data_IF_459671578751
#
_entry.id   IF_459671578751
#
_cell.length_a   1.000
_cell.length_b   1.000
_cell.length_c   1.000
_cell.angle_alpha   90.00
_cell.angle_beta   90.00
_cell.angle_gamma   90.00
#
_symmetry.space_group_name_H-M   'P 1'
#
loop_
_entity.id
_entity.type
_entity.pdbx_description
1 polymer ?
#
# COMPACT_ATOMS: atom_id res chain seq x y z
N UNK A 1 11.95 -37.37 4.34
CA UNK A 1 12.15 -36.17 4.46
C UNK A 1 10.57 -35.70 4.26
N UNK A 2 9.87 -35.32 5.13
CA UNK A 2 8.53 -34.87 5.01
C UNK A 2 8.82 -34.05 4.51
N UNK A 3 7.64 -33.92 3.38
CA UNK A 3 7.48 -33.19 2.52
C UNK A 3 5.78 -32.22 3.27
N UNK A 4 6.43 -30.85 3.55
CA UNK A 4 5.56 -29.84 4.11
C UNK A 4 3.68 -29.95 2.91
N UNK A 5 2.70 -30.37 3.60
CA UNK A 5 1.66 -30.54 2.72
C UNK A 5 1.65 -28.94 1.83
N UNK A 6 1.69 -29.31 0.68
CA UNK A 6 1.25 -28.36 -0.70
C UNK A 6 0.26 -27.25 0.20
N UNK A 7 0.44 -25.84 0.51
CA UNK A 7 -0.91 -25.12 0.83
C UNK A 7 -2.15 -25.48 -0.29
N UNK A 8 -3.46 -24.86 0.33
CA UNK A 8 -4.30 -24.68 -0.30
C UNK A 8 -4.28 -24.19 -1.64
N UNK A 9 -5.36 -24.35 -2.32
CA UNK A 9 -5.05 -23.35 -3.97
C UNK A 9 -6.04 -22.20 -3.45
N UNK A 10 -6.90 -22.42 -2.70
CA UNK A 10 -7.24 -21.20 -2.11
C UNK A 10 -7.64 -20.78 -0.59
N UNK A 11 -7.25 -19.34 -0.13
CA UNK A 11 -7.62 -19.28 1.17
C UNK A 11 -7.65 -18.07 1.56
N UNK A 12 -8.10 -17.78 3.28
CA UNK A 12 -8.24 -16.58 3.63
C UNK A 12 -6.78 -16.35 3.91
N UNK A 13 -6.48 -15.26 3.51
CA UNK A 13 -4.76 -14.64 4.07
C UNK A 13 -4.81 -14.38 5.57
N UNK A 14 -3.96 -14.86 6.43
CA UNK A 14 -3.94 -14.16 7.97
C UNK A 14 -3.79 -12.95 7.47
N UNK A 15 -4.55 -12.07 8.67
CA UNK A 15 -4.00 -11.07 8.96
C UNK A 15 -3.42 -10.50 10.35
N UNK A 16 -2.84 -9.68 10.32
CA UNK A 16 -1.81 -9.00 11.53
C UNK A 16 -2.10 -7.68 11.36
N UNK A 17 -2.57 -6.97 12.71
CA UNK A 17 -2.64 -6.15 13.14
C UNK A 17 -1.34 -5.35 13.80
N UNK A 18 -1.01 -4.28 13.19
CA UNK A 18 0.05 -4.02 13.58
C UNK A 18 -0.17 -2.18 14.31
N UNK A 19 0.17 -2.65 15.73
CA UNK A 19 0.40 -1.56 16.53
C UNK A 19 1.08 -0.08 15.86
N UNK A 20 1.38 1.04 16.19
CA UNK A 20 1.50 2.11 15.86
C UNK A 20 1.55 3.64 16.53
N UNK A 21 2.65 4.19 16.69
CA UNK A 21 2.11 5.64 17.39
C UNK A 21 1.31 6.75 17.16
N UNK A 22 1.31 6.08 15.63
CA UNK A 22 0.27 7.19 14.75
C UNK A 22 -1.16 6.51 14.26
N UNK A 23 -1.29 4.95 14.60
CA UNK A 23 -2.76 4.31 14.91
C UNK A 23 -3.73 4.82 15.36
N UNK A 24 -5.22 4.38 15.02
CA UNK A 24 -6.07 4.99 15.31
C UNK A 24 -6.51 4.17 16.24
N UNK A 25 -7.83 5.28 17.45
CA UNK A 25 -8.08 3.79 18.50
C UNK A 25 -9.70 3.03 17.96
N UNK A 26 -10.42 3.87 16.83
CA UNK A 26 -11.44 3.21 16.01
C UNK A 26 -11.27 3.44 14.78
N UNK A 27 -11.34 1.70 14.57
CA UNK A 27 -10.69 1.29 13.27
C UNK A 27 -12.76 1.37 12.51
N UNK A 28 -12.56 1.78 11.41
CA UNK A 28 -13.58 1.59 10.49
C UNK A 28 -14.13 0.33 10.09
N UNK A 29 -15.39 0.10 9.97
CA UNK A 29 -15.88 -1.08 9.69
C UNK A 29 -15.62 -1.72 8.37
N UNK A 30 -15.10 -3.04 8.27
CA UNK A 30 -15.43 -4.63 8.72
C UNK A 30 -14.41 -4.87 10.01
N UNK A 31 -13.24 -3.21 10.01
CA UNK A 31 -12.01 -3.55 11.75
C UNK A 31 -12.80 -3.13 12.75
N UNK A 32 -12.18 -4.56 13.49
CA UNK A 32 -12.66 -3.98 15.01
C UNK A 32 -11.29 -3.39 15.71
N UNK A 33 -10.73 -2.36 16.64
CA UNK A 33 -9.81 -2.49 17.35
C UNK A 33 -9.90 -3.26 18.69
N UNK A 34 -9.17 -4.13 18.76
CA UNK A 34 -8.91 -4.63 20.26
C UNK A 34 -8.51 -3.36 21.38
N UNK A 35 -9.60 -3.59 22.49
CA UNK A 35 -9.28 -3.00 23.38
C UNK A 35 -7.92 -2.55 24.20
N UNK A 36 -7.85 -1.22 24.14
CA UNK A 36 -6.89 -0.74 24.93
C UNK A 36 -5.78 -0.49 23.27
N UNK A 37 -5.62 -0.67 22.08
CA UNK A 37 -4.47 -0.79 21.41
C UNK A 37 -5.01 0.52 20.47
N UNK A 38 -3.82 0.93 19.66
CA UNK A 38 -3.74 1.85 18.81
C UNK A 38 -3.40 1.14 17.11
N UNK A 39 -4.22 0.97 16.43
CA UNK A 39 -3.77 0.14 15.47
C UNK A 39 -3.81 0.99 14.02
N UNK A 40 -2.30 0.94 13.60
CA UNK A 40 -2.10 1.66 12.27
C UNK A 40 -2.10 1.06 10.96
N UNK A 41 -1.74 0.00 11.37
CA UNK A 41 -1.83 -0.88 9.88
C UNK A 41 -2.81 -2.27 10.23
N UNK A 42 -2.88 -2.77 8.99
CA UNK A 42 -3.74 -4.30 8.89
C UNK A 42 -2.75 -4.97 7.65
N UNK A 43 -2.14 -6.04 7.82
CA UNK A 43 -1.43 -6.44 7.22
C UNK A 43 -2.05 -7.93 6.66
N UNK A 44 -2.31 -8.30 5.00
CA UNK A 44 -2.16 -9.96 4.89
C UNK A 44 -1.10 -10.47 4.43
N UNK A 45 -0.82 -11.51 5.38
CA UNK A 45 0.66 -11.99 4.88
C UNK A 45 0.58 -12.65 4.43
N UNK A 46 2.12 -12.48 3.08
CA UNK A 46 2.25 -13.00 1.93
C UNK A 46 2.21 -14.85 1.53
N UNK A 47 1.14 -15.33 0.87
CA UNK A 47 1.18 -16.08 0.39
C UNK A 47 2.73 -16.74 -0.04
N UNK A 48 3.23 -17.96 0.57
CA UNK A 48 4.51 -18.22 -0.16
C UNK A 48 4.68 -18.38 -1.78
N UNK A 49 3.22 -18.72 -2.25
CA UNK A 49 3.43 -18.30 -3.83
C UNK A 49 3.03 -17.26 -4.28
N UNK A 50 3.18 -15.91 -3.70
CA UNK A 50 3.49 -14.90 -3.99
C UNK A 50 3.78 -13.64 -2.80
N UNK A 51 5.39 -14.34 -2.64
CA UNK A 51 6.28 -13.63 -1.37
C UNK A 51 6.44 -12.23 -1.54
N UNK A 52 6.73 -11.62 -2.56
CA UNK A 52 6.90 -10.42 -3.04
C UNK A 52 5.83 -9.46 -3.48
N UNK A 53 4.62 -9.52 -2.42
CA UNK A 53 3.67 -8.64 -2.89
C UNK A 53 2.77 -8.59 -1.68
N UNK A 54 2.78 -7.35 -1.08
CA UNK A 54 1.95 -7.20 -0.02
C UNK A 54 0.93 -6.00 0.20
N UNK A 55 -0.51 -6.69 0.81
CA UNK A 55 -1.81 -5.39 0.76
C UNK A 55 -1.79 -5.55 1.85
N UNK A 56 -2.09 -4.09 2.45
CA UNK A 56 -2.17 -3.49 3.66
C UNK A 56 -3.58 -2.26 3.70
N UNK A 57 -3.97 -2.27 5.14
CA UNK A 57 -5.14 -0.92 5.51
C UNK A 57 -3.90 -0.49 6.08
N UNK A 58 -4.06 0.87 5.88
CA UNK A 58 -3.66 1.93 6.90
C UNK A 58 -4.68 3.11 7.66
N UNK A 59 -4.53 3.27 8.44
CA UNK A 59 -5.65 4.45 9.30
C UNK A 59 -4.61 5.37 10.40
N UNK A 60 -4.16 6.24 10.02
CA UNK A 60 -3.47 7.21 10.21
C UNK A 60 -3.92 8.12 11.16
N UNK A 61 -3.96 8.28 12.28
CA UNK A 61 -4.57 9.23 12.86
C UNK A 61 -3.84 10.62 14.12
N UNK A 62 -2.29 10.43 13.15
CA UNK A 62 -1.60 10.89 13.37
C UNK A 62 -0.49 11.45 12.00
N UNK A 63 0.13 12.03 11.65
CA UNK A 63 1.23 11.71 10.56
C UNK A 63 2.22 10.72 11.11
N UNK A 64 2.53 10.34 9.58
CA UNK A 64 3.23 8.85 9.55
C UNK A 64 4.54 10.12 9.71
N UNK A 65 5.92 9.09 10.08
CA UNK A 65 6.96 9.71 9.65
C UNK A 65 7.17 10.43 8.06
N UNK A 66 8.24 11.42 8.12
CA UNK A 66 8.96 11.36 6.13
C UNK A 66 9.90 10.58 5.99
N UNK A 67 9.68 9.61 5.14
CA UNK A 67 10.03 8.57 4.75
C UNK A 67 10.60 8.32 3.12
N UNK A 68 11.39 7.48 2.81
CA UNK A 68 11.46 7.50 1.42
C UNK A 68 12.26 5.94 1.41
N UNK A 69 12.04 4.99 0.62
CA UNK A 69 12.23 3.73 -0.15
C UNK A 69 13.60 3.52 -1.59
N UNK A 70 14.35 2.71 -0.62
CA UNK A 70 14.91 2.41 -1.76
C UNK A 70 14.34 1.58 -3.17
N UNK A 71 14.72 1.68 -4.36
CA UNK A 71 14.70 0.81 -5.10
C UNK A 71 15.43 -0.26 -6.03
N UNK A 72 14.97 -1.51 -6.29
CA UNK A 72 15.79 -3.01 -6.39
C UNK A 72 17.50 -2.23 -6.89
N UNK A 73 17.15 -1.47 -7.66
CA UNK A 73 19.00 -1.11 -8.22
C UNK A 73 19.82 -0.47 -7.17
N UNK A 74 19.21 0.37 -5.89
CA UNK A 74 19.55 0.87 -4.96
C UNK A 74 19.85 0.31 -3.75
N UNK A 75 19.19 -0.78 -3.66
CA UNK A 75 18.50 -1.43 -2.24
C UNK A 75 20.61 -2.31 -2.05
N UNK A 76 20.73 -2.44 -0.80
CA UNK A 76 21.78 -2.75 -0.20
C UNK A 76 21.91 -4.53 0.27
N UNK A 77 22.94 -5.31 0.67
CA UNK A 77 23.01 -6.35 1.04
C UNK A 77 21.88 -6.46 2.53
N UNK A 78 20.67 -6.93 2.65
CA UNK A 78 20.19 -7.20 3.29
C UNK A 78 18.73 -6.19 3.03
N UNK A 79 18.46 -5.61 2.38
CA UNK A 79 17.41 -4.47 1.92
C UNK A 79 16.92 -4.83 0.87
N UNK A 80 15.54 -4.46 0.53
CA UNK A 80 14.68 -4.97 -0.84
C UNK A 80 14.20 -3.45 -1.22
N UNK A 81 13.97 -3.49 -2.59
CA UNK A 81 13.25 -1.93 -3.33
C UNK A 81 11.86 -2.56 -2.66
N UNK A 82 11.18 -1.23 -2.45
CA UNK A 82 10.22 -1.38 -2.05
C UNK A 82 9.30 0.25 -2.99
N UNK A 83 8.49 -0.18 -4.19
CA UNK A 83 7.22 0.72 -4.69
C UNK A 83 6.03 0.37 -3.94
N UNK A 84 5.58 1.35 -4.10
CA UNK A 84 3.82 1.25 -3.24
C UNK A 84 3.12 1.49 -3.72
N UNK A 85 1.55 1.53 -3.88
CA UNK A 85 0.20 2.08 -4.20
C UNK A 85 -0.59 2.66 -3.67
N UNK A 86 -1.01 3.31 -3.30
CA UNK A 86 -2.18 3.99 -2.27
C UNK A 86 -3.83 4.31 -2.91
N UNK A 87 -4.73 3.24 -2.88
CA UNK A 87 -6.45 3.57 -3.03
C UNK A 87 -6.93 4.34 -1.52
N UNK A 88 -6.96 5.91 -2.08
CA UNK A 88 -7.81 6.10 -0.63
C UNK A 88 -9.64 5.88 -0.66
N UNK A 89 -9.09 5.31 0.18
CA UNK A 89 -10.90 4.18 0.70
C UNK A 89 -11.69 5.58 1.43
N UNK A 90 -11.46 6.22 2.38
CA UNK A 90 -11.95 7.39 2.86
C UNK A 90 -10.71 8.48 3.12
N UNK A 91 -11.68 9.44 3.48
CA UNK A 91 -10.88 10.86 3.44
C UNK A 91 -11.90 11.76 4.79
N UNK A 92 -11.48 12.01 5.42
CA UNK A 92 -12.09 13.09 6.08
C UNK A 92 -11.67 14.92 5.61
N UNK A 93 -12.26 15.78 6.23
CA UNK A 93 -12.36 16.81 5.30
C UNK A 93 -10.84 17.41 5.66
N UNK A 94 -10.10 17.69 4.85
CA UNK A 94 -8.76 18.44 4.84
C UNK A 94 -7.78 17.15 5.44
N UNK A 95 -7.60 16.09 4.95
CA UNK A 95 -6.91 14.91 5.19
C UNK A 95 -6.29 14.65 3.74
N UNK A 96 -4.54 14.97 4.42
CA UNK A 96 -3.41 15.05 2.92
C UNK A 96 -2.62 14.08 2.80
N UNK A 97 -1.82 14.12 1.88
CA UNK A 97 -0.78 12.91 1.38
C UNK A 97 0.12 13.60 1.10
N UNK A 98 1.28 14.09 1.91
CA UNK A 98 2.53 14.68 1.02
C UNK A 98 3.62 13.67 0.19
N UNK A 99 3.75 13.91 -0.71
CA UNK A 99 4.36 13.36 -1.75
C UNK A 99 5.33 13.60 -2.76
N UNK A 100 6.47 13.60 -3.06
CA UNK A 100 7.66 14.22 -3.18
C UNK A 100 7.66 15.88 -2.35
N UNK A 101 8.54 16.61 -2.98
CA UNK A 101 9.09 17.80 -3.00
C UNK A 101 8.32 18.73 -3.70
N UNK A 102 7.96 20.31 -3.15
CA UNK A 102 7.48 21.05 -3.91
C UNK A 102 7.86 21.82 -5.28
N UNK A 103 9.08 21.15 -5.14
CA UNK A 103 10.21 21.85 -6.46
C UNK A 103 11.52 20.89 -6.02
N UNK A 104 11.93 21.08 -7.21
CA UNK A 104 13.73 20.14 -6.98
C UNK A 104 14.33 20.71 -5.57
N UNK A 105 15.16 20.19 -4.56
CA UNK A 105 15.86 20.59 -3.26
C UNK A 105 16.90 19.61 -3.16
N UNK A 106 18.11 20.26 -3.16
CA UNK A 106 19.53 20.07 -2.93
C UNK A 106 19.39 18.95 -1.67
N UNK A 107 20.37 17.93 -1.61
CA UNK A 107 20.76 16.98 -0.94
C UNK A 107 21.00 17.48 0.14
N UNK A 108 21.80 18.48 0.61
CA UNK A 108 22.66 19.43 1.57
C UNK A 108 21.24 19.73 2.32
N UNK A 109 20.37 20.29 1.79
CA UNK A 109 19.29 20.96 1.99
C UNK A 109 18.14 20.03 2.52
N UNK A 110 17.72 19.09 1.78
CA UNK A 110 16.99 18.10 2.51
C UNK A 110 17.64 17.78 3.91
N UNK A 111 18.97 17.45 3.91
CA UNK A 111 20.12 16.90 4.98
C UNK A 111 19.60 17.73 6.39
N UNK A 112 19.68 19.05 6.29
CA UNK A 112 19.70 20.68 7.23
C UNK A 112 18.13 19.86 7.35
N UNK A 113 16.99 20.53 6.68
CA UNK A 113 16.03 20.16 7.07
C UNK A 113 15.09 19.47 7.78
N UNK A 114 15.71 18.01 7.70
CA UNK A 114 15.74 17.01 8.09
C UNK A 114 15.85 17.04 9.53
N UNK A 115 17.12 17.34 9.95
CA UNK A 115 17.97 17.62 11.61
C UNK A 115 16.84 18.48 12.33
N UNK A 116 16.39 19.59 11.84
CA UNK A 116 15.66 20.78 12.12
C UNK A 116 14.12 20.55 12.05
N UNK A 117 13.78 19.55 11.49
CA UNK A 117 12.24 19.24 11.02
C UNK A 117 11.12 20.36 10.33
N UNK A 118 12.12 21.59 9.60
CA UNK A 118 11.54 22.18 8.40
C UNK A 118 11.33 21.13 7.16
N UNK A 119 11.73 19.68 6.90
CA UNK A 119 11.61 19.13 5.98
C UNK A 119 10.21 19.23 5.63
N UNK A 120 9.10 18.99 6.39
CA UNK A 120 7.67 19.14 6.33
C UNK A 120 7.48 20.49 5.31
N UNK A 121 8.06 21.52 5.45
CA UNK A 121 7.79 22.48 4.48
C UNK A 121 8.58 22.64 3.43
N UNK A 122 9.12 21.62 2.82
CA UNK A 122 9.91 21.16 1.49
C UNK A 122 8.91 20.51 0.78
N UNK A 123 7.64 19.37 1.82
CA UNK A 123 6.83 18.53 0.95
C UNK A 123 5.96 19.21 0.18
N UNK A 124 5.79 18.58 -0.77
CA UNK A 124 4.05 18.76 -1.74
C UNK A 124 3.47 17.92 -1.41
N UNK A 125 2.16 19.13 -0.39
CA UNK A 125 1.39 17.76 0.43
C UNK A 125 -0.24 18.58 -0.73
N UNK A 126 -0.64 16.87 -0.99
CA UNK A 126 -1.64 16.78 -2.04
C UNK A 126 -3.12 16.66 -0.56
N UNK A 127 -4.19 17.43 -1.68
CA UNK A 127 -5.49 17.22 -0.62
C UNK A 127 -6.16 15.20 -1.55
N UNK A 128 -6.63 14.78 -0.57
CA UNK A 128 -6.45 13.52 -0.77
C UNK A 128 -8.49 13.33 -0.89
N UNK A 129 -8.80 13.01 -1.40
CA UNK A 129 -10.42 12.43 -1.26
C UNK A 129 -10.96 10.86 -1.71
N UNK A 130 -11.81 10.13 -1.42
CA UNK A 130 -11.98 8.92 -1.47
C UNK A 130 -11.98 8.35 -2.86
N UNK A 131 -11.39 7.49 -3.13
CA UNK A 131 -11.03 7.09 -4.96
C UNK A 131 -10.33 7.79 -4.87
N UNK A 132 -9.52 8.29 -4.68
CA UNK A 132 -7.84 9.18 -5.53
C UNK A 132 -7.12 7.39 -5.53
N UNK A 133 -5.92 7.66 -6.46
CA UNK A 133 -5.28 6.72 -6.43
C UNK A 133 -3.34 7.08 -6.92
N UNK A 134 -2.53 7.00 -6.06
CA UNK A 134 -1.49 7.17 -6.26
C UNK A 134 -0.36 6.14 -5.97
N UNK A 135 0.25 5.89 -7.25
CA UNK A 135 1.50 5.27 -7.18
C UNK A 135 3.28 5.62 -6.83
N UNK A 136 3.65 5.37 -5.88
CA UNK A 136 4.67 5.82 -5.23
C UNK A 136 5.94 5.40 -6.00
N UNK A 137 7.03 5.20 -7.12
CA UNK A 137 8.12 5.13 -7.60
C UNK A 137 9.32 4.97 -6.61
N UNK A 138 9.78 4.04 -5.97
CA UNK A 138 11.56 4.04 -5.23
C UNK A 138 11.70 5.45 -4.97
N UNK A 139 12.58 6.08 -4.17
CA UNK A 139 13.01 7.02 -4.08
C UNK A 139 12.54 8.22 -3.90
N UNK A 140 11.28 8.22 -4.16
CA UNK A 140 10.14 9.46 -4.04
C UNK A 140 9.90 9.43 -2.87
N UNK A 141 10.04 10.86 -2.08
CA UNK A 141 9.95 11.22 -0.38
C UNK A 141 8.53 10.89 -0.21
N UNK A 142 7.94 11.04 0.97
CA UNK A 142 6.70 11.14 1.32
C UNK A 142 6.45 11.01 2.91
N UNK A 143 5.21 11.08 3.05
CA UNK A 143 4.15 10.79 4.32
C UNK A 143 2.90 10.76 4.79
N UNK A 144 2.12 10.50 5.27
CA UNK A 144 0.88 10.24 5.81
C UNK A 144 -0.10 10.94 6.21
N UNK A 145 -0.95 11.64 6.40
CA UNK A 145 -0.90 13.09 6.71
C UNK A 145 -2.39 12.12 7.44
N UNK A 146 -3.08 12.43 8.98
CA UNK A 146 -4.08 12.21 9.34
C UNK A 146 -5.44 12.07 8.47
N UNK A 147 -6.58 10.88 9.10
CA UNK A 147 -8.06 11.46 8.81
C UNK A 147 -8.30 10.42 7.53
N UNK A 148 -7.38 9.87 7.30
CA UNK A 148 -7.21 8.87 6.05
C UNK A 148 -7.80 7.02 6.66
N UNK A 149 -8.22 6.53 5.46
CA UNK A 149 -8.36 5.01 5.16
C UNK A 149 -7.63 4.14 3.79
N UNK A 150 -6.65 3.91 3.96
CA UNK A 150 -6.00 3.67 2.64
C UNK A 150 -5.55 2.65 2.25
N UNK A 151 -5.91 1.80 1.42
CA UNK A 151 -5.78 0.37 0.80
C UNK A 151 -3.97 0.36 0.28
N UNK A 152 -3.14 -0.40 0.58
CA UNK A 152 -1.71 0.23 0.20
C UNK A 152 -1.49 -1.47 -0.52
N UNK A 153 -0.78 -1.19 -2.05
CA UNK A 153 -0.37 -2.31 -2.20
C UNK A 153 1.24 -2.23 -2.95
N UNK A 154 2.24 -3.06 -2.13
CA UNK A 154 3.07 -2.76 -2.39
C UNK A 154 4.57 -4.28 -2.68
N UNK A 155 5.77 -4.18 -2.99
CA UNK A 155 6.26 -4.89 -2.84
C UNK A 155 6.86 -5.36 -1.58
N UNK A 156 6.42 -6.62 -1.16
CA UNK A 156 6.92 -7.49 0.22
C UNK A 156 8.60 -7.17 1.08
N UNK A 157 8.41 -5.65 0.87
CA UNK A 157 9.67 -5.24 1.19
C UNK A 157 9.02 -4.11 2.90
N UNK A 158 10.36 -4.67 3.91
CA UNK A 158 10.15 -3.49 5.50
C UNK A 158 11.27 -2.31 5.00
N UNK A 159 12.63 -2.07 4.07
CA UNK A 159 13.31 -1.16 3.65
C UNK A 159 12.49 -0.12 3.63
N UNK A 160 12.50 1.03 4.98
CA UNK A 160 12.09 2.49 5.21
C UNK A 160 12.81 2.68 5.87
N UNK A 161 13.45 4.10 5.23
CA UNK A 161 14.18 5.11 5.60
C UNK A 161 13.91 6.74 5.81
N UNK A 162 14.00 6.66 7.68
CA UNK A 162 12.89 8.15 7.79
C UNK A 162 14.31 9.19 7.73
N UNK A 163 13.53 10.46 7.15
CA UNK A 163 13.95 11.33 7.27
C UNK A 163 13.75 12.51 8.51
N UNK A 164 12.17 12.10 9.01
CA UNK A 164 12.10 12.77 10.19
C UNK A 164 10.55 12.41 10.75
N UNK A 165 10.47 12.61 11.86
CA UNK A 165 9.78 11.91 12.74
C UNK A 165 8.74 12.89 13.84
N UNK A 166 8.72 14.23 13.70
CA UNK A 166 8.19 14.86 14.64
C UNK A 166 8.48 14.92 16.02
N UNK A 167 9.88 14.96 16.39
CA UNK A 167 10.14 14.33 17.46
C UNK A 167 10.21 12.99 18.35
N UNK A 168 9.52 11.83 17.89
CA UNK A 168 9.21 11.09 18.54
C UNK A 168 10.22 9.89 17.91
N UNK A 169 11.13 9.35 19.62
CA UNK A 169 12.20 8.76 19.79
C UNK A 169 12.23 7.34 19.07
N UNK A 170 12.11 7.55 17.90
CA UNK A 170 12.61 6.40 16.65
C UNK A 170 13.37 6.93 15.75
N UNK A 171 14.14 5.53 15.18
CA UNK A 171 15.58 5.85 14.46
C UNK A 171 14.86 6.47 13.14
N UNK A 172 16.01 7.41 12.72
CA UNK A 172 16.34 8.05 11.30
C UNK A 172 17.61 7.24 10.87
N UNK A 173 17.08 7.24 9.32
CA UNK A 173 17.93 6.79 8.71
C UNK A 173 18.28 7.79 7.56
N UNK A 174 18.91 8.95 8.20
CA UNK A 174 19.51 10.32 7.01
C UNK A 174 20.30 9.56 6.29
N UNK A 175 21.14 8.72 6.15
CA UNK A 175 22.46 8.59 5.28
C UNK A 175 21.43 7.73 4.26
N UNK A 176 21.08 6.90 4.49
CA UNK A 176 20.42 5.57 3.81
C UNK A 176 19.35 6.59 2.71
N UNK A 177 18.50 7.21 3.86
CA UNK A 177 17.60 7.76 2.82
C UNK A 177 17.79 9.14 2.02
N UNK A 178 19.14 9.75 2.32
CA UNK A 178 19.65 10.35 1.64
C UNK A 178 20.06 9.90 0.05
N UNK A 179 20.71 8.69 0.02
CA UNK A 179 21.19 8.06 -0.95
C UNK A 179 20.18 7.16 -1.85
N UNK A 180 19.33 7.44 -1.44
CA UNK A 180 17.92 6.51 -2.45
C UNK A 180 16.92 7.49 -2.80
N UNK A 181 17.23 8.71 -2.17
CA UNK A 181 16.14 9.97 -2.59
C UNK A 181 16.38 10.44 -3.78
N UNK A 182 15.27 10.80 -4.54
CA UNK A 182 14.86 11.85 -5.81
C UNK A 182 14.48 12.86 -5.39
N UNK A 183 15.60 14.10 -5.66
CA UNK A 183 15.47 15.47 -4.84
C UNK A 183 14.27 16.16 -5.84
N UNK A 184 13.45 15.78 -6.65
CA UNK A 184 12.62 15.96 -7.96
C UNK A 184 11.47 16.14 -7.46
N UNK A 185 10.23 16.84 -7.66
CA UNK A 185 9.27 16.73 -7.82
C UNK A 185 8.66 15.65 -7.90
N UNK A 186 7.17 15.22 -7.34
CA UNK A 186 6.84 14.03 -7.71
C UNK A 186 5.82 13.93 -8.97
N UNK A 187 6.07 12.94 -10.13
CA UNK A 187 5.51 12.98 -11.47
C UNK A 187 3.98 13.26 -11.31
N UNK A 188 3.08 14.32 -11.47
CA UNK A 188 1.38 13.93 -11.29
C UNK A 188 1.00 13.11 -12.21
N UNK A 189 1.70 11.98 -12.69
CA UNK A 189 1.37 11.32 -13.98
C UNK A 189 0.72 9.92 -12.84
N UNK A 190 1.62 9.98 -12.21
CA UNK A 190 1.42 8.55 -10.90
C UNK A 190 0.30 9.09 -10.13
N UNK A 191 -0.32 10.58 -10.34
CA UNK A 191 -1.73 10.48 -9.68
C UNK A 191 -2.97 10.35 -10.15
N UNK A 192 -3.68 9.90 -10.00
CA UNK A 192 -5.12 10.12 -10.24
C UNK A 192 -5.96 9.41 -9.86
N UNK A 193 -7.13 9.00 -10.16
CA UNK A 193 -8.66 8.35 -9.52
C UNK A 193 -9.52 7.16 -10.32
N UNK A 194 -10.01 6.21 -9.31
CA UNK A 194 -10.86 5.17 -9.71
C UNK A 194 -11.72 6.02 -10.94
N UNK A 195 -11.83 7.02 -10.80
CA UNK A 195 -12.81 7.42 -12.25
C UNK A 195 -12.20 7.53 -13.09
N UNK A 196 -11.00 8.38 -13.71
CA UNK A 196 -10.47 8.25 -14.51
C UNK A 196 -9.60 7.13 -15.34
N UNK A 197 -9.30 5.84 -14.22
CA UNK A 197 -8.29 5.06 -14.77
C UNK A 197 -9.47 3.51 -15.18
N UNK A 198 -10.46 3.86 -14.37
CA UNK A 198 -11.98 2.85 -14.57
C UNK A 198 -11.41 1.36 -13.89
N UNK A 199 -11.42 0.12 -14.61
CA UNK A 199 -10.98 -0.71 -13.86
C UNK A 199 -9.43 -1.02 -13.84
N UNK A 200 -8.59 -0.50 -14.78
CA UNK A 200 -7.05 -0.42 -14.15
C UNK A 200 -6.55 0.38 -13.29
N UNK A 201 -5.98 0.36 -12.08
CA UNK A 201 -5.78 1.44 -11.74
C UNK A 201 -3.71 1.22 -11.43
N UNK A 202 -3.12 0.36 -11.37
CA UNK A 202 -1.94 0.34 -11.44
C UNK A 202 -1.71 -0.91 -12.92
N UNK A 203 -0.66 -0.69 -12.84
CA UNK A 203 0.19 -1.71 -13.70
C UNK A 203 1.11 -1.01 -13.96
N UNK A 204 2.64 -1.35 -13.12
CA UNK A 204 3.57 -1.20 -12.74
C UNK A 204 4.84 -1.96 -13.19
N UNK A 205 5.81 -1.92 -13.33
CA UNK A 205 6.96 -2.69 -13.61
C UNK A 205 6.67 -4.42 -12.14
N UNK A 206 6.75 -3.98 -10.96
CA UNK A 206 6.56 -5.17 -9.65
C UNK A 206 5.27 -5.90 -9.40
N UNK A 207 3.97 -5.19 -9.59
CA UNK A 207 2.60 -4.98 -9.38
C UNK A 207 1.76 -4.65 -9.95
N UNK A 208 0.52 -5.26 -10.02
CA UNK A 208 -0.72 -4.79 -10.96
C UNK A 208 -2.13 -4.64 -9.97
N UNK A 209 -2.69 -3.90 -9.84
CA UNK A 209 -4.21 -2.93 -9.27
C UNK A 209 -5.29 -3.02 -9.88
N UNK A 210 -6.18 -3.76 -10.39
CA UNK A 210 -7.42 -3.64 -10.79
C UNK A 210 -8.37 -3.90 -9.61
N UNK A 211 -9.52 -2.95 -10.39
CA UNK A 211 -10.89 -2.44 -9.44
C UNK A 211 -12.11 -3.08 -10.30
N UNK A 212 -12.80 -4.26 -10.02
CA UNK A 212 -13.74 -4.59 -10.57
C UNK A 212 -15.24 -4.07 -9.65
N UNK A 213 -16.53 -4.33 -10.35
CA UNK A 213 -17.56 -4.07 -10.08
C UNK A 213 -18.19 -5.55 -10.13
N UNK A 214 -18.90 -6.53 -9.57
CA UNK A 214 -19.13 -7.14 -10.36
C UNK A 214 -18.27 -8.61 -10.35
N UNK A 215 -18.93 -8.95 -12.03
CA UNK A 215 -17.86 -10.06 -12.56
C UNK A 215 -17.22 -9.43 -13.56
N UNK A 216 -16.10 -9.67 -13.34
CA UNK A 216 -14.67 -9.46 -14.76
C UNK A 216 -15.31 -9.48 -15.73
N UNK A 217 -14.57 -8.61 -16.67
CA UNK A 217 -14.62 -8.97 -18.55
C UNK A 217 -13.76 -10.11 -18.73
N UNK A 218 -14.17 -10.80 -19.66
CA UNK A 218 -13.28 -11.59 -20.78
C UNK A 218 -11.64 -11.02 -20.46
N UNK A 219 -11.43 -9.40 -21.13
CA UNK A 219 -10.30 -9.12 -21.06
C UNK A 219 -9.28 -9.23 -19.66
N UNK A 220 -10.02 -8.29 -18.97
CA UNK A 220 -9.22 -8.16 -17.30
C UNK A 220 -9.42 -9.54 -17.14
N UNK A 221 -9.95 -10.64 -16.74
CA UNK A 221 -9.84 -12.25 -16.33
C UNK A 221 -8.58 -12.97 -17.29
N UNK A 222 -7.74 -12.46 -18.35
CA UNK A 222 -7.54 -12.92 -18.59
C UNK A 222 -5.72 -12.33 -18.32
N UNK A 223 -5.82 -11.62 -17.51
CA UNK A 223 -4.76 -10.79 -17.00
C UNK A 223 -4.80 -11.38 -15.37
N UNK A 224 -5.49 -12.12 -15.11
CA UNK A 224 -5.30 -12.77 -13.55
C UNK A 224 -5.44 -14.36 -13.64
N UNK A 225 -5.14 -14.86 -14.96
CA UNK A 225 -4.85 -16.37 -15.13
C UNK A 225 -3.89 -17.06 -14.38
N UNK A 226 -3.08 -16.31 -13.02
CA UNK A 226 -2.37 -16.83 -12.74
C UNK A 226 -2.32 -16.64 -10.99
N UNK A 227 -1.79 -16.67 -9.66
CA UNK A 227 -2.14 -16.70 -8.45
C UNK A 227 -2.09 -15.20 -8.58
N UNK A 228 -3.36 -14.79 -7.58
CA UNK A 228 -3.77 -13.12 -7.36
C UNK A 228 -4.21 -13.35 -6.00
N UNK A 229 -3.99 -11.99 -5.71
CA UNK A 229 -4.75 -11.65 -4.32
C UNK A 229 -6.29 -10.78 -5.09
N UNK A 230 -7.48 -11.15 -4.12
CA UNK A 230 -8.80 -10.88 -4.21
C UNK A 230 -9.02 -10.07 -2.89
N UNK A 231 -9.45 -8.63 -3.25
CA UNK A 231 -10.03 -7.87 -1.88
C UNK A 231 -10.87 -7.35 -2.42
N UNK A 232 -12.57 -7.77 -1.55
CA UNK A 232 -13.73 -7.33 -1.92
C UNK A 232 -13.60 -5.75 -0.61
N UNK A 233 -14.17 -4.94 -1.23
CA UNK A 233 -14.28 -4.03 -0.94
C UNK A 233 -15.73 -3.53 -0.33
N UNK A 234 -17.29 -4.14 -1.12
CA UNK A 234 -17.88 -4.91 -0.67
C UNK A 234 -18.64 -5.66 -1.73
N UNK A 235 -20.14 -6.05 -0.86
CA UNK A 235 -20.58 -7.79 -1.64
C UNK A 235 -19.51 -8.68 -1.22
N UNK A 236 -19.22 -9.49 -1.74
CA UNK A 236 -18.85 -10.79 -1.45
C UNK A 236 -18.25 -11.72 -2.73
N UNK A 237 -17.01 -12.42 -2.64
CA UNK A 237 -16.62 -13.25 -3.75
C UNK A 237 -16.23 -14.54 -3.00
N UNK A 238 -16.27 -15.82 -3.92
CA UNK A 238 -16.36 -16.91 -3.10
C UNK A 238 -15.38 -17.68 -3.92
N UNK A 239 -14.47 -18.88 -3.36
CA UNK A 239 -13.67 -20.03 -4.20
C UNK A 239 -13.54 -20.87 -3.71
N UNK A 240 -13.81 -22.79 -3.75
CA UNK A 240 -13.43 -23.29 -3.45
C UNK A 240 -14.60 -24.27 -2.19
N UNK A 241 -15.53 -23.27 -2.03
CA UNK A 241 -16.33 -22.90 -0.92
C UNK A 241 -15.77 -21.98 0.17
N UNK A 242 -14.71 -21.35 0.02
CA UNK A 242 -14.29 -20.13 0.80
C UNK A 242 -14.70 -18.62 0.38
N UNK A 243 -15.46 -18.04 1.23
CA UNK A 243 -15.87 -16.82 1.11
C UNK A 243 -15.07 -15.30 1.55
N UNK A 244 -15.00 -15.16 0.94
CA UNK A 244 -14.17 -13.41 1.22
C UNK A 244 -15.45 -12.13 1.37
N UNK A 245 -15.69 -11.49 2.40
CA UNK A 245 -15.83 -10.69 2.35
C UNK A 245 -15.31 -8.96 2.78
N UNK A 246 -15.68 -7.84 2.84
CA UNK A 246 -14.83 -6.43 2.95
C UNK A 246 -14.09 -6.75 4.62
N UNK A 247 -12.89 -6.47 3.97
CA UNK A 247 -11.54 -6.19 5.00
C UNK A 247 -11.04 -7.76 5.46
N UNK A 248 -11.57 -8.51 4.52
CA UNK A 248 -10.51 -9.97 4.03
C UNK A 248 -9.74 -10.62 2.58
N UNK A 249 -8.89 -10.53 2.32
CA UNK A 249 -8.00 -11.12 1.70
C UNK A 249 -8.28 -12.63 1.16
N UNK A 250 -8.84 -12.91 -0.03
CA UNK A 250 -8.83 -14.18 -0.87
C UNK A 250 -6.98 -14.55 -1.81
N UNK A 251 -6.73 -15.28 -1.25
CA UNK A 251 -5.69 -16.05 -2.41
C UNK A 251 -6.45 -16.90 -3.29
N UNK A 252 -6.20 -16.73 -4.34
CA UNK A 252 -6.45 -17.97 -5.49
C UNK A 252 -5.59 -18.07 -6.76
N UNK A 253 -5.75 -19.51 -6.66
CA UNK A 253 -4.67 -19.67 -8.42
C UNK A 253 -4.77 -19.13 -9.14
N UNK A 254 -6.28 -18.50 -9.37
CA UNK A 254 -6.39 -17.99 -10.91
C UNK A 254 -8.06 -17.30 -10.78
N UNK A 255 -7.93 -16.34 -11.72
CA UNK A 255 -9.72 -15.60 -11.46
C UNK A 255 -10.44 -16.61 -11.84
N UNK A 256 -10.51 -17.85 -12.80
CA UNK A 256 -11.86 -18.15 -13.09
C UNK A 256 -11.91 -19.28 -11.92
N UNK A 257 -11.21 -19.77 -10.79
CA UNK A 257 -10.97 -20.34 -9.69
C UNK A 257 -12.77 -19.03 -8.70
N UNK A 258 -13.04 -17.98 -9.01
CA UNK A 258 -13.73 -17.29 -8.33
C UNK A 258 -15.19 -17.00 -8.94
N UNK A 259 -15.87 -17.32 -7.68
CA UNK A 259 -17.25 -16.76 -8.05
C UNK A 259 -17.63 -14.78 -7.56
N UNK A 260 -17.71 -14.53 -8.50
CA UNK A 260 -18.40 -13.08 -8.38
C UNK A 260 -19.76 -12.99 -8.49
N UNK A 261 -20.46 -13.79 -8.36
CA UNK A 261 -22.19 -13.77 -8.33
C UNK A 261 -22.56 -12.62 -7.24
N UNK A 262 -22.18 -12.58 -6.25
CA UNK A 262 -22.30 -11.59 -4.88
C UNK A 262 -21.33 -10.63 -4.87
N UNK A 263 -20.20 -10.43 -5.84
CA UNK A 263 -19.61 -9.21 -5.49
C UNK A 263 -20.16 -7.32 -5.61
N UNK A 264 -19.57 -7.31 -4.61
CA UNK A 264 -19.99 -5.32 -5.22
C UNK A 264 -18.46 -5.13 -5.82
N UNK A 265 -18.09 -3.93 -4.61
CA UNK A 265 -16.68 -3.49 -5.51
C UNK A 265 -15.21 -4.71 -4.98
N UNK A 266 -14.44 -5.38 -6.43
CA UNK A 266 -13.00 -5.81 -6.17
C UNK A 266 -12.41 -5.41 -6.08
N UNK A 267 -10.91 -5.49 -5.17
CA UNK A 267 -9.58 -4.92 -5.54
C UNK A 267 -9.39 -6.49 -6.17
N UNK A 268 -8.23 -6.54 -7.60
CA UNK A 268 -7.41 -7.51 -7.83
C UNK A 268 -6.14 -7.20 -7.63
N UNK A 269 -5.27 -8.20 -7.34
CA UNK A 269 -3.84 -7.97 -7.74
C UNK A 269 -2.77 -8.60 -7.44
N UNK A 270 -2.15 -8.66 -8.28
CA UNK A 270 -0.66 -10.01 -8.58
C UNK A 270 0.51 -9.03 -8.83
N UNK A 271 1.74 -9.81 -8.75
CA UNK A 271 3.26 -9.42 -9.00
C UNK A 271 2.83 -9.39 -10.43
N UNK A 272 3.49 -8.31 -10.92
CA UNK A 272 3.97 -8.64 -12.58
C UNK A 272 5.20 -9.29 -12.92
N UNK A 273 4.78 -10.33 -14.01
CA UNK A 273 6.25 -11.08 -14.30
C UNK A 273 7.32 -9.95 -14.51
N UNK A 274 8.53 -10.04 -14.39
CA UNK A 274 9.47 -9.07 -14.87
C UNK A 274 9.86 -10.20 -16.12
#
# INVERSE_FOLDING_TARGET
>A
MSLAPRPLPTRLLNTRMVEKVWGRDVLPAPFATPAGRRIGEIWFEPPPEMPGLLAKYLFPSEKLSVQVHPSDATALPGEDGKEECWLVLDAEPGARLAIGFEREVPIETVRAAALDGSIEGLLKWHEASAGDVFFLPAGTVHAIGPGLSLLEIQQASDSTFRLYDYGRPRELHLERALAVLDPAPYPLCHRSSVAERGRTLIDAAHFRMDRIEGRPGRLLANRYAQPLLALPLSGSISANGIKAGPGQCLYADDIAAIDFANAGVTILTRPNQG
#
